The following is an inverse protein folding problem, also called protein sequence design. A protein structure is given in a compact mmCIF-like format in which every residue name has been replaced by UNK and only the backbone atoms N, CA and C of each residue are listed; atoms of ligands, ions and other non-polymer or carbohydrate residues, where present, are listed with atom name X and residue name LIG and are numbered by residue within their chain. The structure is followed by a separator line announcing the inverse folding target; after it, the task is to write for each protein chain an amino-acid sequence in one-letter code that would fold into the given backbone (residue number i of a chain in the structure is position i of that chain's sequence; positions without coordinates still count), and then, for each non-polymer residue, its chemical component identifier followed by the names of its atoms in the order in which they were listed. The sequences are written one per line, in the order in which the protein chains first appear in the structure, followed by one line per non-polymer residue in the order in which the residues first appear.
data_IF_866001964485
#
_entry.id   IF_866001964485
#
_cell.length_a   1.000
_cell.length_b   1.000
_cell.length_c   1.000
_cell.angle_alpha   90.00
_cell.angle_beta   90.00
_cell.angle_gamma   90.00
#
_symmetry.space_group_name_H-M   'P 1'
#
loop_
_entity.id
_entity.type
_entity.pdbx_description
1 polymer ?
#
# COMPACT_ATOMS: atom_id res chain seq x y z
N UNK A 1 25.37 -35.14 15.28
CA UNK A 1 25.22 -33.78 14.82
C UNK A 1 23.83 -33.59 13.69
N UNK A 2 22.33 -32.86 14.28
CA UNK A 2 21.21 -32.92 13.33
C UNK A 2 21.31 -31.53 12.70
N UNK A 3 21.76 -31.07 11.85
CA UNK A 3 21.75 -29.41 11.19
C UNK A 3 20.21 -29.48 11.02
N UNK A 4 20.03 -28.13 11.59
CA UNK A 4 18.41 -27.56 11.33
C UNK A 4 18.73 -27.23 9.63
N UNK A 5 17.83 -27.45 8.91
CA UNK A 5 17.23 -26.95 7.37
C UNK A 5 16.46 -26.03 7.53
N UNK A 6 17.23 -24.36 7.89
CA UNK A 6 16.44 -23.62 7.63
C UNK A 6 16.32 -23.17 6.32
N UNK A 7 15.00 -23.61 5.87
CA UNK A 7 14.41 -23.23 4.37
C UNK A 7 13.20 -22.21 4.92
N UNK A 8 13.65 -21.05 4.58
CA UNK A 8 13.13 -19.47 4.48
C UNK A 8 11.78 -20.47 3.58
N UNK A 9 10.72 -21.05 4.03
CA UNK A 9 9.32 -20.84 3.24
C UNK A 9 8.92 -19.83 2.81
N UNK A 10 9.73 -18.93 1.36
CA UNK A 10 8.98 -18.06 0.53
C UNK A 10 7.81 -18.76 0.35
N UNK A 11 6.56 -18.43 1.45
CA UNK A 11 5.51 -18.69 0.87
C UNK A 11 4.82 -18.12 -0.30
N UNK A 12 4.65 -18.34 -1.28
CA UNK A 12 3.91 -17.89 -2.65
C UNK A 12 2.80 -17.17 -2.18
N UNK A 13 3.08 -15.93 -1.47
CA UNK A 13 1.72 -15.31 -0.82
C UNK A 13 0.79 -15.19 -1.38
N UNK A 14 -0.47 -16.23 -2.07
CA UNK A 14 -1.12 -15.90 -3.19
C UNK A 14 -2.06 -14.67 -2.88
N UNK A 15 -2.34 -13.75 -3.49
CA UNK A 15 -3.42 -12.46 -3.56
C UNK A 15 -4.60 -13.48 -3.02
N UNK A 16 -5.01 -12.66 -1.97
CA UNK A 16 -6.43 -13.32 -0.88
C UNK A 16 -7.52 -12.11 -1.56
N UNK A 17 -8.47 -12.97 -1.85
CA UNK A 17 -9.70 -12.59 -2.22
C UNK A 17 -10.75 -12.51 -2.10
N UNK A 18 -11.27 -12.45 -0.81
CA UNK A 18 -12.20 -11.57 0.04
C UNK A 18 -11.34 -10.21 0.78
N UNK A 19 -12.28 -9.39 0.72
CA UNK A 19 -12.11 -7.88 1.24
C UNK A 19 -11.62 -7.91 2.72
N UNK A 20 -11.73 -8.58 3.93
CA UNK A 20 -10.91 -8.49 4.95
C UNK A 20 -9.19 -9.44 5.30
N UNK A 21 -9.48 -9.99 4.18
CA UNK A 21 -7.81 -11.15 3.89
C UNK A 21 -7.11 -9.67 2.92
N UNK A 22 -7.49 -9.40 2.20
CA UNK A 22 -7.01 -8.14 1.17
C UNK A 22 -6.37 -7.56 2.46
N UNK A 23 -7.37 -6.60 3.08
CA UNK A 23 -6.97 -5.49 3.90
C UNK A 23 -6.37 -6.00 4.80
N UNK A 24 -6.00 -7.11 5.44
CA UNK A 24 -4.83 -7.88 6.41
C UNK A 24 -3.60 -7.87 5.46
N UNK A 25 -3.41 -8.41 4.38
CA UNK A 25 -2.31 -8.80 3.69
C UNK A 25 -1.55 -7.00 3.76
N UNK A 26 -2.49 -5.94 2.97
CA UNK A 26 -2.08 -4.44 2.79
C UNK A 26 -1.12 -4.58 4.51
N UNK A 27 -1.94 -4.46 5.85
CA UNK A 27 -1.83 -4.27 6.82
C UNK A 27 -0.08 -5.29 7.05
N UNK A 28 -0.24 -6.31 6.78
CA UNK A 28 1.18 -7.07 7.14
C UNK A 28 2.36 -6.64 6.26
N UNK A 29 2.26 -5.90 5.21
CA UNK A 29 2.80 -5.49 4.04
C UNK A 29 3.22 -4.26 4.94
N UNK A 30 2.90 -2.93 5.06
CA UNK A 30 2.98 -2.03 6.23
C UNK A 30 4.44 -1.92 6.42
N UNK A 31 5.36 -1.17 6.62
CA UNK A 31 6.73 -0.85 6.81
C UNK A 31 6.44 -0.51 8.36
N UNK A 32 7.41 -0.20 9.22
CA UNK A 32 7.55 -0.07 10.44
C UNK A 32 7.35 1.61 10.58
N UNK A 33 7.88 1.90 9.34
CA UNK A 33 7.97 3.79 9.10
C UNK A 33 6.51 4.33 8.80
N UNK A 34 5.52 3.55 8.09
CA UNK A 34 4.01 3.54 8.05
C UNK A 34 3.89 3.60 6.10
N UNK A 35 5.34 3.45 5.57
CA UNK A 35 5.20 3.16 4.35
C UNK A 35 5.03 1.70 3.76
N UNK A 36 3.78 1.59 2.62
CA UNK A 36 4.53 0.60 1.61
C UNK A 36 5.22 0.73 0.43
N UNK A 37 6.07 -0.51 0.17
CA UNK A 37 6.57 -0.55 -1.19
C UNK A 37 6.72 -2.20 -2.21
N UNK A 38 5.11 -2.09 -1.91
CA UNK A 38 4.31 -3.29 -2.99
C UNK A 38 4.90 -3.57 -3.98
N UNK A 39 4.89 -4.73 -4.93
CA UNK A 39 5.51 -5.08 -6.06
C UNK A 39 4.70 -4.23 -7.18
N UNK A 40 4.90 -4.75 -8.71
CA UNK A 40 3.98 -4.34 -9.29
C UNK A 40 3.10 -5.05 -9.54
N UNK A 41 2.98 -6.55 -9.02
CA UNK A 41 1.90 -7.44 -9.62
C UNK A 41 0.91 -7.31 -8.20
N UNK A 42 1.39 -7.23 -7.07
CA UNK A 42 0.63 -6.43 -5.84
C UNK A 42 -0.49 -5.39 -6.03
N UNK A 43 0.08 -4.19 -6.81
CA UNK A 43 -0.28 -3.00 -7.30
C UNK A 43 -1.35 -3.87 -8.76
N UNK A 44 -1.14 -4.65 -9.52
CA UNK A 44 -2.20 -4.80 -10.33
C UNK A 44 -3.51 -5.81 -9.98
N UNK A 45 -2.80 -6.54 -8.92
CA UNK A 45 -4.09 -7.20 -8.46
C UNK A 45 -4.88 -6.22 -7.31
N UNK A 46 -4.62 -4.87 -6.89
CA UNK A 46 -5.22 -4.63 -5.58
C UNK A 46 -5.81 -3.00 -6.39
N UNK A 47 -5.58 -2.92 -7.78
CA UNK A 47 -6.12 -1.66 -8.43
C UNK A 47 -6.48 -2.39 -10.30
N UNK A 48 -5.93 -3.51 -10.58
CA UNK A 48 -6.58 -3.56 -11.89
C UNK A 48 -5.66 -3.36 -13.29
N UNK A 49 -4.80 -2.51 -12.74
CA UNK A 49 -3.93 -1.46 -13.36
C UNK A 49 -2.19 -1.75 -13.16
N UNK A 50 -1.35 -1.69 -13.86
CA UNK A 50 0.19 -2.06 -13.50
C UNK A 50 0.61 -0.77 -13.25
N UNK A 51 1.45 -0.73 -12.46
CA UNK A 51 2.42 -0.16 -11.60
C UNK A 51 2.76 1.63 -12.52
N UNK A 52 2.87 1.08 -13.98
CA UNK A 52 3.21 2.17 -14.86
C UNK A 52 2.04 2.94 -15.36
N UNK A 53 0.86 2.86 -14.70
CA UNK A 53 -0.42 3.84 -15.21
C UNK A 53 -0.51 4.96 -14.23
N UNK A 54 0.26 4.76 -13.31
CA UNK A 54 0.44 5.79 -12.07
C UNK A 54 1.44 6.87 -12.63
N UNK A 55 1.47 8.24 -11.82
CA UNK A 55 1.96 9.23 -11.82
C UNK A 55 3.70 8.89 -11.48
N UNK A 56 4.49 9.11 -12.86
CA UNK A 56 5.72 8.05 -11.88
C UNK A 56 6.86 9.55 -11.55
N UNK A 57 6.16 10.78 -11.19
CA UNK A 57 7.56 11.66 -10.70
C UNK A 57 8.12 11.13 -8.98
N UNK A 58 7.12 10.45 -8.68
CA UNK A 58 7.37 10.01 -7.06
C UNK A 58 8.49 8.55 -6.94
N UNK A 59 8.66 8.22 -5.89
CA UNK A 59 9.40 6.88 -5.79
C UNK A 59 8.53 6.43 -5.56
N UNK A 60 8.63 4.91 -5.90
CA UNK A 60 7.97 3.89 -5.66
C UNK A 60 6.92 3.64 -4.61
N UNK A 61 7.85 4.16 -3.44
CA UNK A 61 7.53 3.85 -1.83
C UNK A 61 6.50 5.23 -1.67
N UNK A 62 6.38 6.02 -2.41
CA UNK A 62 5.45 7.23 -2.17
C UNK A 62 4.19 7.01 -3.19
N UNK A 63 4.59 6.35 -4.16
CA UNK A 63 3.50 5.90 -5.41
C UNK A 63 2.69 4.62 -4.63
N UNK A 64 3.00 3.61 -3.98
CA UNK A 64 2.50 2.67 -3.80
C UNK A 64 2.06 2.89 -2.27
N UNK A 65 2.46 3.32 -1.52
CA UNK A 65 1.85 3.83 -0.43
C UNK A 65 0.18 4.71 -0.52
N UNK A 66 0.68 5.58 -1.55
CA UNK A 66 -0.64 6.53 -2.06
C UNK A 66 -1.44 6.12 -2.74
N UNK A 67 -1.34 4.74 -3.20
CA UNK A 67 -2.08 3.54 -4.20
C UNK A 67 -3.02 3.11 -2.60
N UNK A 68 -2.29 2.47 -1.94
CA UNK A 68 -3.23 1.80 -0.74
C UNK A 68 -3.82 2.35 0.23
N UNK A 69 -3.41 3.72 0.10
CA UNK A 69 -4.42 4.90 1.38
C UNK A 69 -5.53 4.71 0.21
N UNK A 70 -5.91 4.94 -0.91
CA UNK A 70 -6.67 5.99 -1.56
C UNK A 70 -7.66 4.25 -1.83
N UNK A 71 -7.04 3.33 -2.04
CA UNK A 71 -7.79 2.21 -2.19
C UNK A 71 -8.19 1.42 -0.62
N UNK A 72 -8.04 1.72 -0.02
CA UNK A 72 -8.38 1.49 1.48
C UNK A 72 -9.94 2.55 2.13
N UNK A 73 -9.54 3.95 1.36
CA UNK A 73 -10.49 4.76 1.63
C UNK A 73 -11.28 5.20 0.86
N UNK A 74 -11.57 4.04 -0.22
CA UNK A 74 -12.60 4.03 -2.01
C UNK A 74 -12.96 2.78 -1.47
N UNK A 75 -12.10 1.80 -1.72
CA UNK A 75 -13.06 0.57 -2.08
C UNK A 75 -13.29 -0.40 -0.27
N UNK A 76 -12.77 0.06 0.43
CA UNK A 76 -12.79 -0.82 1.63
C UNK A 76 -13.46 0.35 2.55
N UNK A 77 -13.97 1.56 2.08
CA UNK A 77 -14.35 2.48 2.84
C UNK A 77 -15.44 1.89 4.47
N UNK A 78 -16.29 0.84 4.27
CA UNK A 78 -16.65 0.81 5.27
C UNK A 78 -15.97 -0.76 5.97
N UNK A 79 -14.94 -0.89 6.37
CA UNK A 79 -14.31 -1.40 6.88
C UNK A 79 -13.06 -0.66 7.72
N UNK A 80 -13.68 0.67 7.58
CA UNK A 80 -12.32 2.01 8.09
C UNK A 80 -11.76 1.43 9.54
N UNK A 81 -12.80 0.68 10.64
CA UNK A 81 -12.12 0.17 11.71
C UNK A 81 -11.11 -0.93 11.77
N UNK A 82 -10.58 -1.27 10.46
CA UNK A 82 -9.41 -2.52 10.31
C UNK A 82 -8.50 -1.55 9.69
N UNK A 83 -8.65 -0.65 9.19
CA UNK A 83 -7.33 0.41 8.68
C UNK A 83 -7.09 1.79 9.09
N UNK A 84 -7.91 2.38 9.71
CA UNK A 84 -7.80 3.86 10.31
C UNK A 84 -6.29 3.96 10.51
N UNK A 85 -5.87 2.60 11.94
CA UNK A 85 -4.91 3.53 12.25
C UNK A 85 -3.57 3.52 11.28
N UNK A 86 -3.41 2.55 10.26
CA UNK A 86 -2.37 2.61 9.34
C UNK A 86 -2.46 3.37 8.41
N UNK A 87 -3.39 3.79 8.05
CA UNK A 87 -3.90 5.29 7.35
C UNK A 87 -3.28 6.09 7.91
N UNK A 88 -3.64 6.38 8.76
CA UNK A 88 -2.77 7.77 9.47
C UNK A 88 -1.98 8.00 9.43
N UNK A 89 -1.10 6.83 9.77
CA UNK A 89 0.49 6.59 10.12
C UNK A 89 1.29 6.66 8.71
N UNK A 90 0.49 6.50 7.62
CA UNK A 90 1.17 6.15 6.04
C UNK A 90 1.01 8.02 5.40
N UNK A 91 -0.43 8.51 5.81
CA UNK A 91 -0.34 9.90 5.37
C UNK A 91 0.54 10.71 6.23
N UNK A 92 1.03 10.60 7.53
CA UNK A 92 1.70 11.12 8.33
C UNK A 92 3.30 10.74 7.70
N UNK A 93 3.33 9.94 7.27
CA UNK A 93 5.19 9.30 6.51
C UNK A 93 4.52 9.92 5.14
N UNK A 94 3.97 10.04 4.52
CA UNK A 94 4.30 10.41 3.01
C UNK A 94 3.92 12.05 3.55
N UNK A 95 3.22 13.13 3.59
CA UNK A 95 3.62 13.99 3.96
C UNK A 95 5.03 14.60 4.82
N UNK A 96 5.57 13.90 5.47
CA UNK A 96 7.01 13.97 5.43
C UNK A 96 7.92 13.88 4.57
N UNK A 97 7.65 12.68 3.65
CA UNK A 97 8.20 12.46 2.69
C UNK A 97 7.75 13.29 1.32
N UNK A 98 7.46 14.30 1.36
CA UNK A 98 6.58 15.33 0.63
C UNK A 98 7.43 16.57 1.31
N UNK A 99 8.10 16.77 1.73
CA UNK A 99 9.07 17.91 2.00
C UNK A 99 7.68 18.51 3.23
N UNK A 100 6.94 17.80 3.58
CA UNK A 100 5.88 18.74 4.79
C UNK A 100 4.70 19.48 4.08
N UNK A 101 4.60 19.29 2.83
CA UNK A 101 3.63 20.23 1.67
C UNK A 101 2.28 19.10 1.84
N UNK A 102 1.55 19.92 2.26
CA UNK A 102 -0.10 19.14 2.06
C UNK A 102 -0.70 19.59 1.27
N UNK A 103 -0.59 19.90 0.23
CA UNK A 103 -1.05 20.44 -1.59
C UNK A 103 -0.37 19.11 -1.97
N UNK A 104 1.31 19.14 -1.98
CA UNK A 104 1.91 18.09 -2.91
C UNK A 104 0.95 16.96 -2.53
N UNK A 105 0.55 16.55 -0.84
CA UNK A 105 -0.01 14.84 -0.69
C UNK A 105 -1.28 15.04 -1.51
N UNK A 106 -1.93 16.18 -0.97
CA UNK A 106 -3.38 15.73 -1.51
C UNK A 106 -3.51 16.12 -2.92
N UNK A 107 -2.63 16.44 -3.91
CA UNK A 107 -2.19 16.54 -4.54
C UNK A 107 -2.24 15.21 -5.57
N UNK A 108 -1.54 14.45 -4.67
CA UNK A 108 -0.88 12.97 -5.21
C UNK A 108 -2.76 11.89 -5.33
N UNK A 109 -3.04 12.15 -3.73
CA UNK A 109 -3.98 11.59 -3.75
C UNK A 109 -5.14 11.43 -4.45
N UNK A 110 -5.57 12.83 -4.77
CA UNK A 110 -6.47 12.96 -5.41
C UNK A 110 -6.47 12.98 -7.58
N UNK A 111 -5.20 12.68 -7.63
CA UNK A 111 -3.99 12.50 -9.01
C UNK A 111 -4.40 11.05 -9.49
N UNK A 112 -4.22 9.85 -7.71
CA UNK A 112 -4.49 8.09 -7.86
C UNK A 112 -6.01 8.26 -7.85
N UNK A 113 -6.55 9.00 -7.28
CA UNK A 113 -8.00 8.70 -7.16
C UNK A 113 -8.84 8.32 -7.91
N UNK A 114 -8.18 9.85 -9.03
CA UNK A 114 -8.61 9.89 -10.56
C UNK A 114 -8.72 8.52 -11.60
N UNK A 115 -7.54 7.75 -10.95
CA UNK A 115 -7.00 6.52 -11.95
C UNK A 115 -7.45 5.37 -11.24
N UNK A 116 -8.44 5.02 -10.09
CA UNK A 116 -9.15 4.04 -9.86
C UNK A 116 -10.04 3.67 -9.89
#
# INVERSE_FOLDING_TARGET
SHQQSLIDEEKDETWPTDNQNIIRYLISKQKFDGSWDLDAKDVEHLTGKPLRSFPTSNSKQILTSAIVIVTLETRFATMSTLWYGVVQKARKRLFNLLGKDVKKLESLLENIRQQL
#
